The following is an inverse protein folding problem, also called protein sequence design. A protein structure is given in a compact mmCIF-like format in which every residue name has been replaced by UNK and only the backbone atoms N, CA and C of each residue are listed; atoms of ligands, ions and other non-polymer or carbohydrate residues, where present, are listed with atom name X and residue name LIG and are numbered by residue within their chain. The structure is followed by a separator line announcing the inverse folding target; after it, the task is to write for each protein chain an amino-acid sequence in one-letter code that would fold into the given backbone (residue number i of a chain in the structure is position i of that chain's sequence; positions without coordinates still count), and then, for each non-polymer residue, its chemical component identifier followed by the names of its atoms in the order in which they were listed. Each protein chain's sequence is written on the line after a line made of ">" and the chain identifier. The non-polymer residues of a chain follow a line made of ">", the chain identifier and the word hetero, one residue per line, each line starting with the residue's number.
data_IF_310572342915
#
_entry.id   IF_310572342915
#
_cell.length_a   1.000
_cell.length_b   1.000
_cell.length_c   1.000
_cell.angle_alpha   90.00
_cell.angle_beta   90.00
_cell.angle_gamma   90.00
#
_symmetry.space_group_name_H-M   'P 1'
#
loop_
_entity.id
_entity.type
_entity.pdbx_description
1 polymer ?
#
# COMPACT_ATOMS: atom_id res chain seq x y z
N UNK A 1 3.50 22.90 -8.13
CA UNK A 1 2.93 22.03 -7.21
C UNK A 1 1.83 21.35 -7.22
N UNK A 2 2.37 19.74 -8.23
CA UNK A 2 1.04 18.82 -8.40
C UNK A 2 1.16 17.87 -7.96
N UNK A 3 0.13 17.38 -6.70
CA UNK A 3 -0.17 15.89 -6.53
C UNK A 3 -0.57 14.82 -7.76
N UNK A 4 0.29 13.51 -7.63
CA UNK A 4 -0.37 12.50 -8.69
C UNK A 4 -0.36 11.39 -7.69
N UNK A 5 -1.74 10.74 -7.92
CA UNK A 5 -1.78 9.59 -6.83
C UNK A 5 -2.16 8.23 -8.15
N UNK A 6 -1.33 7.35 -8.13
CA UNK A 6 -1.95 6.34 -8.69
C UNK A 6 -2.59 4.79 -7.94
N UNK A 7 -3.23 4.62 -8.36
CA UNK A 7 -4.32 3.30 -7.67
C UNK A 7 -4.22 2.25 -8.46
N UNK A 8 -3.42 1.20 -7.29
CA UNK A 8 -3.46 -0.16 -8.24
C UNK A 8 -4.31 -1.02 -7.35
N UNK A 9 -5.41 -1.24 -8.15
CA UNK A 9 -6.65 -2.06 -7.64
C UNK A 9 -6.55 -3.33 -8.76
N UNK A 10 -5.69 -4.82 -7.89
CA UNK A 10 -5.65 -5.92 -8.80
C UNK A 10 -7.01 -6.52 -9.34
N UNK A 11 -7.48 -6.67 -10.38
CA UNK A 11 -8.46 -7.55 -10.58
C UNK A 11 -8.86 -8.46 -10.40
N UNK A 12 -8.02 -9.44 -10.25
CA UNK A 12 -7.43 -11.06 -9.68
C UNK A 12 -7.03 -10.87 -8.73
N UNK A 13 -7.46 -11.59 -7.19
CA UNK A 13 -6.80 -11.48 -6.13
C UNK A 13 -5.54 -12.28 -5.97
N UNK A 14 -4.16 -12.31 -5.77
CA UNK A 14 -3.15 -12.92 -5.90
C UNK A 14 -2.03 -13.10 -7.05
N UNK A 15 -2.70 -12.06 -8.03
CA UNK A 15 -1.13 -12.26 -9.03
C UNK A 15 -0.67 -11.10 -8.54
N UNK A 16 0.93 -11.35 -8.76
CA UNK A 16 2.16 -10.13 -8.51
C UNK A 16 1.47 -9.09 -9.94
N UNK A 17 1.26 -7.64 -9.53
CA UNK A 17 1.43 -6.43 -10.22
C UNK A 17 2.77 -6.40 -11.22
N UNK A 18 3.03 -6.76 -12.35
CA UNK A 18 4.68 -6.53 -12.84
C UNK A 18 4.64 -4.86 -12.46
N UNK A 19 5.62 -3.94 -12.55
CA UNK A 19 5.97 -2.66 -12.32
C UNK A 19 5.29 -1.98 -11.14
N UNK A 20 4.77 -2.69 -10.00
CA UNK A 20 4.26 -1.77 -8.77
C UNK A 20 5.23 -0.61 -8.20
N UNK A 21 4.93 0.58 -7.75
CA UNK A 21 6.12 1.41 -6.71
C UNK A 21 6.42 0.11 -5.64
N UNK A 22 7.66 0.40 -5.35
CA UNK A 22 8.23 -0.35 -3.77
C UNK A 22 8.84 -1.79 -4.04
N UNK A 23 8.33 -2.29 -5.45
CA UNK A 23 8.72 -4.04 -5.28
C UNK A 23 7.43 -4.66 -4.52
N UNK A 24 6.34 -3.75 -4.70
CA UNK A 24 5.03 -4.51 -4.16
C UNK A 24 4.48 -5.94 -4.33
N UNK A 25 4.11 -7.03 -3.68
CA UNK A 25 3.58 -8.05 -4.21
C UNK A 25 2.64 -7.97 -3.26
N UNK A 26 1.49 -7.95 -4.20
CA UNK A 26 -0.42 -8.08 -3.85
C UNK A 26 -0.75 -9.31 -3.16
N UNK A 27 0.00 -10.34 -2.95
CA UNK A 27 0.38 -11.00 -1.92
C UNK A 27 0.86 -11.06 -0.40
N UNK A 28 1.31 -9.92 -0.48
CA UNK A 28 1.90 -9.22 0.89
C UNK A 28 1.01 -9.57 1.82
N UNK A 29 1.30 -9.79 3.01
CA UNK A 29 0.64 -9.55 4.25
C UNK A 29 0.61 -7.90 5.15
N UNK A 30 -0.55 -7.98 6.03
CA UNK A 30 -0.23 -6.77 7.02
C UNK A 30 1.45 -6.78 7.32
N UNK A 31 1.87 -7.85 8.25
CA UNK A 31 2.84 -7.97 8.52
C UNK A 31 3.96 -8.12 8.11
N UNK A 32 4.07 -8.23 6.70
CA UNK A 32 5.49 -8.48 5.48
C UNK A 32 5.28 -7.16 5.80
N UNK A 33 4.03 -6.43 5.26
CA UNK A 33 4.34 -4.87 4.44
C UNK A 33 4.91 -4.20 5.95
N UNK A 34 4.60 -4.42 7.17
CA UNK A 34 5.41 -3.60 7.96
C UNK A 34 6.86 -4.10 8.86
N UNK A 35 7.26 -5.32 8.50
CA UNK A 35 8.67 -5.62 8.46
C UNK A 35 9.16 -5.21 7.33
N UNK A 36 8.59 -5.09 5.86
CA UNK A 36 9.41 -4.39 4.73
C UNK A 36 9.44 -2.59 5.17
N UNK A 37 8.92 -2.11 5.82
CA UNK A 37 8.58 -0.61 5.22
C UNK A 37 8.51 -0.17 7.28
N UNK A 38 8.66 -0.50 7.71
CA UNK A 38 8.64 -0.31 8.96
C UNK A 38 7.35 -0.04 9.56
N UNK A 39 6.95 0.63 10.99
CA UNK A 39 5.82 0.94 11.12
C UNK A 39 4.94 2.22 10.40
N UNK A 40 3.55 1.86 9.77
CA UNK A 40 3.37 2.98 9.88
C UNK A 40 3.51 4.24 10.50
N UNK A 41 2.82 5.48 9.85
CA UNK A 41 2.88 7.10 9.94
C UNK A 41 1.01 6.87 10.98
N UNK A 42 0.51 6.18 10.18
CA UNK A 42 -0.85 6.14 10.12
C UNK A 42 -1.73 4.71 10.04
N UNK A 43 -2.24 3.93 10.40
CA UNK A 43 -2.86 3.19 11.38
C UNK A 43 -4.34 3.19 10.85
N UNK A 44 -5.14 2.61 10.36
CA UNK A 44 -6.81 2.80 10.30
C UNK A 44 -7.16 2.20 11.91
N UNK A 45 -8.20 2.40 12.33
CA UNK A 45 -8.72 1.80 13.93
C UNK A 45 -10.35 0.90 13.09
N UNK A 46 -10.75 -0.15 13.76
CA UNK A 46 -11.59 -0.69 14.03
C UNK A 46 -11.42 -1.32 12.70
N UNK A 47 -12.46 -2.01 11.68
CA UNK A 47 -12.42 -2.81 10.37
C UNK A 47 -11.67 -2.78 8.94
N UNK A 48 -11.44 -1.29 8.77
CA UNK A 48 -10.57 -0.89 7.97
C UNK A 48 -9.51 -1.37 8.55
N UNK A 49 -8.51 -2.13 7.61
CA UNK A 49 -7.25 -2.58 7.59
C UNK A 49 -6.16 -2.08 6.65
N UNK A 50 -6.35 -0.78 6.77
CA UNK A 50 -5.22 0.38 6.05
C UNK A 50 -4.19 0.47 6.97
N UNK A 51 -3.28 0.84 6.26
CA UNK A 51 -1.46 1.39 6.59
C UNK A 51 -1.42 2.38 5.80
N UNK A 52 -0.73 3.61 6.33
CA UNK A 52 0.03 4.56 5.15
C UNK A 52 1.42 4.65 5.92
N UNK A 53 2.22 5.07 5.12
CA UNK A 53 3.63 4.77 5.43
C UNK A 53 4.03 6.18 4.01
N UNK A 54 4.79 7.13 5.04
CA UNK A 54 5.57 7.98 4.27
C UNK A 54 7.71 7.39 3.88
N UNK A 55 7.46 7.59 2.51
CA UNK A 55 8.55 7.07 2.02
C UNK A 55 9.57 7.93 1.23
N UNK A 56 10.23 8.89 1.15
CA UNK A 56 10.65 10.01 0.98
C UNK A 56 9.93 10.85 0.66
N UNK A 57 9.38 11.08 -0.53
CA UNK A 57 8.40 12.17 -1.08
C UNK A 57 7.19 11.40 -1.71
N UNK A 58 7.44 10.36 -1.23
CA UNK A 58 6.12 9.16 -1.29
C UNK A 58 5.30 9.21 -0.51
N UNK A 59 3.97 9.46 -0.32
CA UNK A 59 2.82 8.77 0.18
C UNK A 59 2.03 7.30 -0.22
N UNK A 60 2.25 6.58 0.55
CA UNK A 60 1.79 5.12 0.36
C UNK A 60 0.55 4.72 1.36
N UNK A 61 -0.78 4.44 0.88
CA UNK A 61 -1.42 4.08 1.51
C UNK A 61 -1.81 2.06 1.17
N UNK A 62 -1.61 1.28 1.97
CA UNK A 62 -2.31 0.25 1.49
C UNK A 62 -3.11 -0.49 2.34
N UNK A 63 -4.40 -0.84 1.78
CA UNK A 63 -5.49 -1.21 2.25
C UNK A 63 -5.71 -3.00 2.11
N UNK A 64 -5.92 -3.72 2.96
CA UNK A 64 -5.48 -5.07 3.51
C UNK A 64 -7.02 -5.49 3.02
N UNK A 65 -6.75 -7.24 2.50
CA UNK A 65 -8.22 -7.87 2.69
C UNK A 65 -8.29 -7.90 3.98
N UNK A 66 -9.80 -8.32 4.75
CA UNK A 66 -9.92 -8.03 5.87
C UNK A 66 -9.08 -9.35 7.14
N UNK A 67 -8.34 -10.73 6.48
CA UNK A 67 -7.72 -11.12 7.17
C UNK A 67 -6.37 -10.92 7.07
N UNK A 68 -5.92 -9.64 6.53
CA UNK A 68 -4.62 -9.20 6.58
C UNK A 68 -3.51 -9.95 5.96
N UNK A 69 -4.38 -11.07 5.39
CA UNK A 69 -3.10 -11.84 4.58
C UNK A 69 -2.43 -11.66 3.26
N UNK A 70 -3.30 -9.80 2.14
CA UNK A 70 -3.45 -10.08 1.24
C UNK A 70 -3.62 -8.43 0.75
N UNK A 71 -2.58 -7.71 0.42
CA UNK A 71 -3.32 -6.24 0.01
C UNK A 71 -4.12 -6.07 -1.29
N UNK A 72 -5.18 -5.67 -0.80
CA UNK A 72 -6.30 -5.33 -2.04
C UNK A 72 -6.54 -4.38 -2.28
N UNK A 73 -5.90 -2.91 -2.13
CA UNK A 73 -5.44 -1.85 -3.22
C UNK A 73 -4.17 -1.31 -2.18
N UNK A 74 -3.42 -1.05 -3.59
CA UNK A 74 -2.49 -0.10 -2.87
C UNK A 74 -2.91 1.43 -3.61
N UNK A 75 -2.69 2.35 -3.22
CA UNK A 75 -2.21 3.97 -3.65
C UNK A 75 -1.26 4.74 -3.03
N UNK A 76 -0.19 4.95 -3.88
CA UNK A 76 0.88 5.71 -4.21
C UNK A 76 0.58 7.91 -4.76
N UNK A 77 0.84 8.48 -3.80
CA UNK A 77 0.67 9.90 -3.89
C UNK A 77 2.18 10.72 -3.83
N UNK A 78 2.70 11.21 -4.99
CA UNK A 78 3.96 11.78 -5.16
C UNK A 78 3.55 13.37 -5.31
N UNK A 79 4.03 14.33 -4.83
CA UNK A 79 4.55 15.52 -4.75
C UNK A 79 5.35 15.69 -6.11
N UNK A 80 5.03 16.48 -6.88
CA UNK A 80 5.97 16.96 -8.33
C UNK A 80 5.92 18.97 -7.57
N UNK A 81 6.98 19.76 -7.92
CA UNK A 81 7.30 20.94 -7.77
C UNK A 81 6.62 21.47 -8.77
#
# INVERSE_FOLDING_TARGET
>A
MVLRTFFILPEEAGRPIDGTPFDLDMTMTREQARAKFGEPEWSSRGSLKNDRWVLGDKRMLLSFTSDEQRIRQVSVSQLFE
#
